data_IF_539374497476
#
_entry.id   IF_539374497476
#
_cell.length_a   1.000
_cell.length_b   1.000
_cell.length_c   1.000
_cell.angle_alpha   90.00
_cell.angle_beta   90.00
_cell.angle_gamma   90.00
#
_symmetry.space_group_name_H-M   'P 1'
#
loop_
_entity.id
_entity.type
_entity.pdbx_description
1 polymer ?
#
# COMPACT_ATOMS: atom_id res chain seq x y z
N UNK A 1 8.31 36.96 41.27
CA UNK A 1 7.55 36.42 40.27
C UNK A 1 7.87 36.11 38.91
N UNK A 2 9.63 37.11 38.87
CA UNK A 2 10.18 36.63 37.61
C UNK A 2 10.46 34.85 37.56
N UNK A 3 11.24 34.65 38.34
CA UNK A 3 11.69 33.05 38.73
C UNK A 3 10.59 31.92 38.78
N UNK A 4 8.97 32.45 38.67
CA UNK A 4 8.22 31.12 38.48
C UNK A 4 7.65 31.11 37.25
N UNK A 5 7.91 32.18 36.35
CA UNK A 5 7.87 32.55 34.58
C UNK A 5 9.05 31.66 34.54
N UNK A 6 10.17 31.96 34.43
CA UNK A 6 11.36 30.91 33.97
C UNK A 6 11.10 29.78 34.21
N UNK A 7 10.66 29.12 35.50
CA UNK A 7 10.48 27.90 35.77
C UNK A 7 9.69 26.96 34.82
N UNK A 8 8.33 28.00 34.95
CA UNK A 8 7.29 27.80 34.05
C UNK A 8 7.54 27.60 32.37
N UNK A 9 8.44 28.40 32.07
CA UNK A 9 8.79 28.33 30.87
C UNK A 9 9.60 27.42 30.59
N UNK A 10 10.83 26.86 31.27
CA UNK A 10 11.29 26.33 31.63
C UNK A 10 10.83 24.38 31.67
N UNK A 11 10.29 24.56 32.22
CA UNK A 11 9.09 23.16 32.28
C UNK A 11 8.36 23.21 30.79
N UNK A 12 7.50 24.14 30.29
CA UNK A 12 7.43 24.29 29.10
C UNK A 12 8.63 23.68 27.94
N UNK A 13 9.53 24.96 28.24
CA UNK A 13 10.66 24.44 27.07
C UNK A 13 10.94 23.10 27.20
N UNK A 14 10.87 22.24 28.13
CA UNK A 14 11.32 20.87 28.78
C UNK A 14 10.14 19.98 28.07
N UNK A 15 8.53 20.34 28.33
CA UNK A 15 7.36 19.35 27.25
C UNK A 15 7.56 19.58 25.84
N UNK A 16 7.77 20.71 25.62
CA UNK A 16 8.57 20.95 24.05
C UNK A 16 9.34 20.29 23.16
N UNK A 17 10.43 19.47 23.78
CA UNK A 17 11.41 18.56 24.12
C UNK A 17 10.26 17.12 23.67
N UNK A 18 9.99 16.75 22.63
CA UNK A 18 9.24 15.63 22.37
C UNK A 18 10.30 14.84 23.17
N UNK A 19 9.82 14.06 24.01
CA UNK A 19 10.94 12.38 24.50
C UNK A 19 11.24 12.59 23.34
N UNK A 20 13.00 11.41 23.50
CA UNK A 20 14.08 11.18 22.82
C UNK A 20 13.27 9.62 22.84
N UNK A 21 13.14 9.08 23.81
CA UNK A 21 12.26 7.60 24.10
C UNK A 21 10.87 7.55 23.54
N UNK A 22 10.00 8.56 23.18
CA UNK A 22 8.58 8.37 22.84
C UNK A 22 8.77 8.06 20.95
N UNK A 23 9.72 9.60 20.33
CA UNK A 23 10.07 8.95 18.98
C UNK A 23 10.56 8.19 19.06
N UNK A 24 11.62 7.03 19.58
CA UNK A 24 12.42 5.74 19.63
C UNK A 24 11.02 5.01 19.88
N UNK A 25 10.03 4.38 20.49
CA UNK A 25 9.28 3.41 20.07
C UNK A 25 8.07 3.47 19.05
N UNK A 26 7.84 5.33 18.67
CA UNK A 26 6.94 5.39 17.52
C UNK A 26 7.89 4.78 16.47
N UNK A 27 9.74 4.83 16.01
CA UNK A 27 10.18 4.14 15.31
C UNK A 27 10.15 2.37 14.92
N UNK A 28 10.35 2.23 16.35
CA UNK A 28 9.96 0.69 16.33
C UNK A 28 8.42 -0.06 16.01
N UNK A 29 7.59 0.56 16.32
CA UNK A 29 6.81 0.20 15.38
C UNK A 29 6.27 0.61 14.43
N UNK A 30 6.55 1.48 13.68
CA UNK A 30 6.70 1.98 12.23
C UNK A 30 7.33 0.88 11.83
N UNK A 31 8.48 0.53 11.97
CA UNK A 31 9.13 -0.27 11.83
C UNK A 31 8.44 -1.95 11.93
N UNK A 32 7.75 -2.28 12.91
CA UNK A 32 7.27 -3.80 12.82
C UNK A 32 5.50 -3.17 12.13
N UNK A 33 5.56 -2.45 11.64
CA UNK A 33 4.15 -2.06 10.30
C UNK A 33 5.12 -2.24 9.20
N UNK A 34 6.67 -2.30 8.89
CA UNK A 34 7.02 -2.15 7.56
C UNK A 34 7.16 -0.69 7.18
N UNK A 35 7.40 0.41 7.98
CA UNK A 35 8.04 1.43 7.26
C UNK A 35 9.37 1.50 7.91
N UNK A 36 10.09 2.38 7.46
CA UNK A 36 11.59 2.46 7.55
C UNK A 36 11.66 3.34 8.15
N UNK A 37 10.76 4.55 8.05
CA UNK A 37 10.49 5.94 9.11
C UNK A 37 8.68 6.01 8.73
N UNK A 38 8.11 7.26 9.15
CA UNK A 38 7.43 8.05 9.15
C UNK A 38 7.28 8.65 7.69
N UNK A 39 6.24 7.88 6.91
CA UNK A 39 5.60 8.07 5.91
C UNK A 39 5.96 10.32 6.00
N UNK A 40 6.33 10.97 4.71
CA UNK A 40 6.53 12.30 4.34
C UNK A 40 5.74 12.08 3.09
N UNK A 41 4.79 12.25 2.31
CA UNK A 41 4.47 12.37 0.82
C UNK A 41 4.83 14.21 0.63
N UNK A 42 5.03 14.27 -0.06
CA UNK A 42 5.97 16.06 -0.80
C UNK A 42 4.52 16.26 -1.54
N UNK A 43 4.14 15.77 -2.75
CA UNK A 43 2.72 16.02 -3.70
C UNK A 43 2.33 14.68 -4.45
N UNK A 44 1.40 14.31 -2.90
CA UNK A 44 0.43 12.99 -3.37
C UNK A 44 -0.43 13.31 -4.39
N UNK A 45 -0.05 12.09 -5.22
CA UNK A 45 -1.33 12.19 -6.46
C UNK A 45 -2.30 11.35 -6.09
N UNK A 46 -3.66 11.98 -6.81
CA UNK A 46 -5.12 11.57 -6.62
C UNK A 46 -5.03 9.81 -6.30
N UNK A 47 -5.89 9.58 -5.42
CA UNK A 47 -6.26 8.19 -5.31
C UNK A 47 -6.77 7.48 -6.25
N UNK A 48 -5.89 6.17 -6.73
CA UNK A 48 -6.79 5.37 -8.19
C UNK A 48 -8.10 4.50 -7.65
N UNK A 49 -8.84 4.75 -8.32
CA UNK A 49 -10.35 4.33 -8.33
C UNK A 49 -10.34 2.79 -8.13
N UNK A 50 -10.08 1.68 -8.08
CA UNK A 50 -9.36 0.55 -8.08
C UNK A 50 -8.91 0.34 -6.68
N UNK A 51 -8.00 0.79 -6.39
CA UNK A 51 -7.31 0.76 -4.81
C UNK A 51 -8.57 1.05 -3.95
N UNK A 52 -9.12 2.56 -4.01
CA UNK A 52 -10.18 2.73 -3.55
C UNK A 52 -11.71 1.88 -3.30
N UNK A 53 -11.76 0.97 -4.58
CA UNK A 53 -13.10 0.38 -4.64
C UNK A 53 -12.62 -1.29 -3.91
N UNK A 54 -11.47 -1.40 -4.00
CA UNK A 54 -10.70 -2.35 -2.97
C UNK A 54 -10.73 -2.57 -1.87
N UNK A 55 -10.55 -1.23 -1.13
CA UNK A 55 -10.30 -0.99 0.18
C UNK A 55 -12.25 -0.54 0.67
N UNK A 56 -13.03 0.02 0.14
CA UNK A 56 -14.06 -0.03 0.70
C UNK A 56 -15.24 -1.88 0.50
N UNK A 57 -14.76 -2.48 -0.69
CA UNK A 57 -15.40 -3.61 -0.93
C UNK A 57 -14.59 -4.64 0.66
N UNK A 58 -13.10 -4.30 1.13
CA UNK A 58 -12.85 -5.05 1.90
C UNK A 58 -13.53 -4.53 3.16
N UNK A 59 -13.65 -3.38 3.77
CA UNK A 59 -14.26 -2.75 4.62
C UNK A 59 -15.64 -3.38 4.51
N UNK A 60 -16.52 -3.18 3.91
CA UNK A 60 -17.56 -3.86 4.14
C UNK A 60 -18.01 -5.07 4.10
N UNK A 61 -17.01 -6.12 3.90
CA UNK A 61 -17.30 -7.69 4.14
C UNK A 61 -17.05 -8.07 5.52
N UNK A 62 -17.40 -7.24 6.78
CA UNK A 62 -16.96 -7.30 8.26
C UNK A 62 -18.55 -8.02 8.78
N UNK A 63 -19.15 -8.70 8.30
CA UNK A 63 -20.49 -8.99 8.72
C UNK A 63 -20.74 -10.48 8.27
N UNK A 64 -19.95 -11.19 7.22
CA UNK A 64 -20.20 -12.89 7.29
C UNK A 64 -19.27 -14.09 6.11
N UNK A 65 -18.44 -13.51 5.73
CA UNK A 65 -17.84 -14.01 4.38
C UNK A 65 -16.51 -14.73 4.92
N UNK A 66 -16.22 -15.34 4.90
CA UNK A 66 -14.74 -16.33 5.10
C UNK A 66 -13.79 -15.17 5.47
N UNK A 67 -12.90 -15.59 6.54
CA UNK A 67 -11.90 -14.76 6.78
C UNK A 67 -10.93 -14.86 5.51
N UNK A 68 -10.75 -13.03 4.77
CA UNK A 68 -9.49 -13.20 3.94
C UNK A 68 -8.18 -13.86 4.05
N UNK A 69 -8.13 -14.53 3.14
CA UNK A 69 -6.82 -14.91 2.82
C UNK A 69 -5.67 -13.37 2.88
N UNK A 70 -5.22 -12.88 3.72
CA UNK A 70 -4.55 -11.59 4.00
C UNK A 70 -3.05 -12.18 2.77
N UNK A 71 -2.41 -13.08 2.57
CA UNK A 71 -1.55 -13.46 1.53
C UNK A 71 -2.39 -13.61 0.14
N UNK A 72 -3.31 -13.26 -0.40
CA UNK A 72 -4.19 -13.30 -1.37
C UNK A 72 -4.88 -12.45 -1.60
N UNK A 73 -4.72 -11.47 -3.09
CA UNK A 73 -5.24 -10.77 -3.54
C UNK A 73 -6.88 -11.15 -4.13
N UNK A 74 -8.13 -11.44 -4.21
CA UNK A 74 -8.53 -11.92 -4.52
C UNK A 74 -9.14 -11.02 -5.90
N UNK A 75 -8.93 -9.82 -5.89
CA UNK A 75 -9.73 -9.19 -6.81
C UNK A 75 -8.65 -9.37 -8.65
N UNK A 76 -7.26 -9.74 -7.97
CA UNK A 76 -6.45 -10.06 -9.25
C UNK A 76 -6.13 -11.78 -9.45
N UNK A 77 -6.85 -12.64 -8.62
CA UNK A 77 -6.36 -13.84 -8.30
C UNK A 77 -5.01 -14.30 -7.85
N UNK A 78 -4.40 -13.36 -7.67
CA UNK A 78 -2.64 -13.48 -7.33
C UNK A 78 -2.22 -13.68 -5.71
N UNK A 79 -1.17 -14.31 -5.71
CA UNK A 79 -0.55 -13.98 -3.87
C UNK A 79 -0.24 -12.96 -4.16
N UNK A 80 -0.54 -12.19 -2.87
CA UNK A 80 -0.40 -11.02 -2.70
C UNK A 80 -0.56 -10.78 -0.96
N UNK A 81 0.40 -9.59 -0.51
CA UNK A 81 -0.26 -8.54 0.53
C UNK A 81 -0.35 -7.38 0.13
N UNK A 82 0.31 -6.68 -0.26
CA UNK A 82 0.43 -5.14 -0.40
C UNK A 82 0.12 -4.51 -2.10
N UNK A 83 -0.78 -3.69 -2.34
CA UNK A 83 -0.81 -3.21 -3.77
C UNK A 83 0.07 -1.74 -4.30
N UNK A 84 0.52 -1.37 -4.91
CA UNK A 84 1.24 -0.69 -5.17
C UNK A 84 0.37 -0.34 -6.55
N UNK A 85 0.26 1.55 -6.89
CA UNK A 85 0.38 2.23 -7.84
C UNK A 85 1.29 3.27 -8.17
N UNK A 86 2.33 2.73 -9.09
CA UNK A 86 3.10 3.78 -9.13
C UNK A 86 2.92 4.96 -10.25
N UNK A 87 3.06 5.92 -10.09
CA UNK A 87 2.92 6.88 -11.48
C UNK A 87 3.74 7.03 -12.45
N UNK A 88 3.60 7.08 -13.92
CA UNK A 88 4.91 7.45 -14.98
C UNK A 88 5.64 8.82 -14.42
N UNK A 89 6.41 8.73 -14.25
CA UNK A 89 8.25 9.73 -14.13
C UNK A 89 8.84 9.48 -15.19
N UNK A 90 8.12 9.10 -16.66
CA UNK A 90 9.04 9.28 -17.82
C UNK A 90 8.72 10.74 -18.77
N UNK A 91 8.89 10.72 -19.67
CA UNK A 91 8.96 11.92 -20.39
C UNK A 91 9.12 11.31 -21.91
N UNK A 92 7.85 12.12 -22.65
CA UNK A 92 7.63 12.32 -24.07
C UNK A 92 8.88 12.38 -24.59
N UNK A 93 9.59 11.77 -25.90
CA UNK A 93 10.68 11.82 -26.59
C UNK A 93 9.88 12.76 -28.06
N UNK A 94 10.48 14.02 -27.99
CA UNK A 94 10.54 14.98 -29.23
C UNK A 94 11.63 14.44 -29.92
N UNK A 95 10.46 14.40 -31.35
CA UNK A 95 10.95 13.98 -32.88
C UNK A 95 12.12 14.90 -33.26
N UNK A 96 13.50 14.69 -33.56
CA UNK A 96 14.44 15.38 -33.77
C UNK A 96 13.73 16.60 -35.08
N UNK A 97 14.38 17.35 -35.57
CA UNK A 97 13.39 18.74 -36.39
C UNK A 97 14.46 18.04 -37.99
N UNK A 98 14.66 17.10 -38.16
CA UNK A 98 15.03 16.89 -39.19
C UNK A 98 14.01 15.66 -40.18
N UNK A 99 13.12 15.10 -39.53
CA UNK A 99 12.18 13.82 -40.00
C UNK A 99 10.80 14.92 -40.73
N UNK A 100 11.08 15.28 -41.95
CA UNK A 100 9.88 16.55 -42.43
C UNK A 100 8.60 15.89 -42.35
N UNK A 101 7.98 14.65 -41.96
CA UNK A 101 6.56 14.27 -41.50
C UNK A 101 6.76 13.09 -40.28
N UNK A 102 6.69 13.20 -39.13
CA UNK A 102 6.27 12.61 -38.40
C UNK A 102 5.68 11.47 -38.29
N UNK A 103 5.53 10.34 -38.78
CA UNK A 103 4.78 9.63 -39.04
C UNK A 103 4.07 8.68 -37.75
N UNK A 104 4.64 9.04 -36.40
CA UNK A 104 4.38 8.55 -35.25
C UNK A 104 3.71 9.50 -34.64
N UNK A 105 2.45 9.24 -33.90
CA UNK A 105 1.65 10.22 -33.04
C UNK A 105 2.10 10.68 -31.80
N UNK A 106 2.98 9.38 -31.19
CA UNK A 106 3.66 9.02 -29.91
C UNK A 106 4.65 8.89 -29.76
N UNK A 107 5.78 9.09 -29.28
CA UNK A 107 6.89 8.34 -28.90
C UNK A 107 7.07 8.95 -26.96
N UNK A 108 6.57 7.77 -26.33
CA UNK A 108 7.12 8.11 -24.69
C UNK A 108 7.97 7.38 -24.00
N UNK A 109 8.90 7.78 -23.62
CA UNK A 109 9.47 6.75 -22.54
C UNK A 109 8.99 7.00 -21.51
N UNK A 110 8.76 5.78 -20.40
CA UNK A 110 7.84 5.34 -18.95
C UNK A 110 8.91 4.93 -18.13
N UNK A 111 8.88 5.74 -17.08
CA UNK A 111 9.58 5.37 -16.12
C UNK A 111 8.72 4.78 -14.78
N UNK A 112 8.56 3.71 -14.12
CA UNK A 112 8.60 3.82 -12.90
C UNK A 112 9.47 2.93 -11.84
N UNK A 113 9.42 4.44 -10.62
CA UNK A 113 9.93 4.00 -9.35
C UNK A 113 9.96 2.84 -8.53
N UNK A 114 10.03 1.85 -8.66
CA UNK A 114 9.72 0.73 -8.34
C UNK A 114 10.44 0.72 -6.77
N UNK A 115 11.64 1.19 -6.70
CA UNK A 115 12.29 1.15 -5.20
C UNK A 115 11.74 1.09 -4.02
N UNK A 116 10.84 1.46 -3.93
CA UNK A 116 9.93 1.50 -2.40
C UNK A 116 9.58 -0.19 -2.32
N UNK A 117 9.81 -0.79 -3.07
CA UNK A 117 9.29 -2.33 -3.10
C UNK A 117 10.67 -2.70 -2.34
N UNK A 118 10.24 -3.30 -0.90
CA UNK A 118 11.43 -3.98 -0.16
C UNK A 118 12.39 -5.17 -1.03
N UNK A 119 13.18 -5.15 -0.29
CA UNK A 119 14.15 -6.41 -0.71
C UNK A 119 13.51 -8.02 -0.24
N UNK A 120 12.50 -8.25 0.85
CA UNK A 120 12.05 -9.49 0.94
C UNK A 120 10.45 -8.92 0.38
N UNK A 121 10.31 -8.20 0.15
CA UNK A 121 9.33 -8.60 -0.89
C UNK A 121 9.07 -9.20 -2.06
N UNK A 122 8.57 -10.32 -2.67
CA UNK A 122 8.71 -10.31 -3.93
C UNK A 122 7.21 -9.82 -5.22
N UNK A 123 7.88 -9.44 -6.43
CA UNK A 123 6.63 -9.29 -7.04
C UNK A 123 5.92 -10.75 -7.98
N UNK A 124 4.63 -10.25 -7.46
CA UNK A 124 3.59 -11.33 -7.65
C UNK A 124 2.90 -11.53 -9.43
N UNK A 125 2.99 -9.71 -9.23
CA UNK A 125 1.81 -9.41 -10.15
C UNK A 125 2.68 -7.75 -10.84
N UNK A 126 2.55 -7.60 -11.93
CA UNK A 126 3.26 -6.27 -12.37
C UNK A 126 2.20 -5.80 -14.05
N UNK A 127 1.14 -4.94 -13.79
CA UNK A 127 0.44 -4.46 -14.90
C UNK A 127 0.64 -3.24 -14.82
N UNK A 128 0.81 -2.59 -16.06
CA UNK A 128 0.66 -1.47 -17.13
C UNK A 128 -0.41 -1.10 -17.35
N UNK A 129 -0.93 -0.07 -17.09
CA UNK A 129 -2.35 0.70 -17.56
C UNK A 129 -2.10 2.02 -18.66
N UNK A 130 -2.55 1.57 -19.59
CA UNK A 130 -2.38 3.20 -20.68
C UNK A 130 -4.36 3.58 -20.40
N UNK A 131 -4.24 5.15 -20.18
CA UNK A 131 -5.72 5.78 -20.05
C UNK A 131 -5.63 6.74 -20.68
N UNK A 132 -6.79 6.94 -21.75
CA UNK A 132 -7.04 8.03 -22.44
C UNK A 132 -8.15 8.71 -21.59
N UNK A 133 -7.66 9.85 -21.64
CA UNK A 133 -8.98 10.50 -20.98
C UNK A 133 -10.22 11.27 -21.85
N UNK A 134 -9.64 11.51 -23.41
CA UNK A 134 -10.81 11.82 -24.08
C UNK A 134 -11.16 11.20 -25.46
N UNK A 135 -12.11 11.12 -26.29
CA UNK A 135 -12.32 10.37 -26.87
C UNK A 135 -12.44 10.95 -28.28
N UNK A 136 -11.81 11.87 -28.53
CA UNK A 136 -12.04 12.86 -29.90
C UNK A 136 -11.82 12.44 -31.29
N UNK A 137 -11.83 10.99 -31.00
CA UNK A 137 -11.41 9.75 -32.16
C UNK A 137 -12.48 8.78 -32.36
N UNK A 138 -13.57 9.07 -32.55
CA UNK A 138 -14.53 8.25 -32.84
C UNK A 138 -13.87 7.59 -34.72
N UNK A 139 -13.80 6.14 -34.53
CA UNK A 139 -13.74 5.52 -35.85
C UNK A 139 -12.12 5.40 -36.02
N UNK A 140 -11.53 6.21 -35.82
CA UNK A 140 -9.91 6.09 -36.00
C UNK A 140 -9.20 4.61 -35.56
N UNK A 141 -8.39 4.17 -36.14
CA UNK A 141 -7.23 3.02 -35.83
C UNK A 141 -5.87 3.13 -35.57
N UNK A 142 -5.43 3.13 -34.21
CA UNK A 142 -4.10 3.35 -33.76
C UNK A 142 -3.85 2.24 -33.73
N UNK A 143 -2.24 1.52 -34.35
CA UNK A 143 -1.25 0.52 -33.55
C UNK A 143 -0.29 1.04 -32.52
N UNK A 144 -0.19 0.64 -31.70
CA UNK A 144 0.39 0.52 -30.10
C UNK A 144 1.57 -0.82 -30.22
N UNK A 145 2.30 0.34 -29.80
CA UNK A 145 3.74 -0.55 -29.73
C UNK A 145 4.25 -0.49 -28.69
N UNK A 146 4.66 -1.04 -27.53
CA UNK A 146 5.56 -1.33 -26.14
C UNK A 146 6.48 -1.81 -26.55
N UNK A 147 7.92 -1.49 -25.91
CA UNK A 147 9.05 -1.89 -25.63
C UNK A 147 9.78 -1.66 -24.38
N UNK A 148 10.57 -2.95 -23.92
CA UNK A 148 11.29 -2.83 -23.21
C UNK A 148 12.93 -2.24 -23.42
N UNK A 149 13.37 -1.66 -22.63
CA UNK A 149 14.51 -0.50 -22.98
C UNK A 149 15.90 -1.30 -22.50
N UNK A 150 16.84 -2.36 -23.29
CA UNK A 150 18.05 -2.81 -23.24
C UNK A 150 19.21 -1.74 -22.58
N UNK A 151 19.60 -1.02 -23.13
CA UNK A 151 20.64 0.13 -23.49
C UNK A 151 20.28 1.25 -23.33
N UNK A 152 20.94 2.58 -22.41
CA UNK A 152 20.53 4.08 -22.86
C UNK A 152 21.49 4.50 -23.73
N UNK A 153 20.99 4.53 -24.74
CA UNK A 153 21.82 5.49 -26.18
C UNK A 153 22.28 6.67 -25.80
N UNK A 154 23.43 6.90 -25.95
CA UNK A 154 24.30 8.22 -25.62
C UNK A 154 23.04 9.11 -26.82
N UNK A 155 23.23 10.75 -26.23
CA UNK A 155 22.86 12.02 -26.36
C UNK A 155 23.77 11.82 -27.78
N UNK A 156 22.77 12.02 -29.00
CA UNK A 156 23.65 12.16 -30.82
C UNK A 156 23.85 11.17 -31.39
N UNK A 157 24.08 10.01 -31.03
CA UNK A 157 24.04 8.79 -31.49
C UNK A 157 22.37 8.19 -32.26
N UNK A 158 22.43 8.06 -33.65
CA UNK A 158 21.59 7.71 -34.36
C UNK A 158 20.18 6.70 -33.69
N UNK A 159 19.37 6.53 -33.12
CA UNK A 159 18.38 6.19 -33.10
C UNK A 159 18.50 4.31 -33.19
N UNK A 160 19.61 3.31 -32.21
CA UNK A 160 19.39 2.34 -32.68
C UNK A 160 18.40 1.34 -32.54
N UNK A 161 17.38 0.36 -33.38
CA UNK A 161 16.43 -0.50 -33.13
C UNK A 161 17.18 -1.50 -32.19
N UNK A 162 18.24 -1.84 -32.12
CA UNK A 162 18.84 -2.74 -31.42
C UNK A 162 19.34 -2.59 -29.52
N UNK A 163 18.77 -1.23 -28.99
CA UNK A 163 18.64 -1.13 -27.77
C UNK A 163 16.92 -1.36 -27.18
N UNK A 164 16.15 -1.32 -28.25
CA UNK A 164 15.20 -1.89 -27.75
C UNK A 164 14.32 -3.32 -28.00
N UNK A 165 13.99 -4.19 -26.63
CA UNK A 165 12.94 -5.11 -27.28
C UNK A 165 11.59 -5.05 -27.19
N UNK A 166 10.78 -5.69 -28.43
CA UNK A 166 9.73 -5.08 -28.46
C UNK A 166 8.85 -6.12 -27.48
N UNK A 167 7.95 -5.52 -26.96
CA UNK A 167 7.07 -6.46 -25.86
C UNK A 167 5.69 -6.98 -26.41
N UNK A 168 4.91 -5.55 -26.84
CA UNK A 168 3.42 -5.77 -27.23
C UNK A 168 3.36 -5.18 -28.18
N UNK A 169 2.83 -5.16 -29.61
CA UNK A 169 1.90 -5.05 -30.46
C UNK A 169 0.86 -4.98 -30.68
N UNK A 170 0.05 -3.97 -30.90
CA UNK A 170 -1.50 -4.34 -30.42
C UNK A 170 -2.55 -3.04 -31.51
N UNK A 171 -3.52 -3.12 -32.06
CA UNK A 171 -4.12 -2.32 -33.22
C UNK A 171 -5.28 -1.93 -32.12
N UNK A 172 -5.70 -0.73 -31.83
CA UNK A 172 -6.47 -0.58 -30.92
C UNK A 172 -7.29 0.43 -31.79
N UNK A 173 -8.60 1.13 -31.29
CA UNK A 173 -9.28 2.33 -31.28
C UNK A 173 -9.45 3.37 -30.08
N UNK A 174 -9.33 4.82 -29.98
CA UNK A 174 -9.90 5.36 -29.37
C UNK A 174 -11.03 5.17 -28.09
N UNK A 175 -11.29 4.36 -27.47
CA UNK A 175 -12.11 3.93 -26.94
C UNK A 175 -12.35 4.71 -25.43
N UNK A 176 -12.77 4.91 -24.34
CA UNK A 176 -12.78 5.85 -23.29
C UNK A 176 -12.39 4.13 -22.08
N UNK A 177 -11.68 3.52 -22.59
CA UNK A 177 -11.11 2.14 -21.98
C UNK A 177 -9.69 2.13 -22.19
N UNK A 178 -9.24 2.07 -20.56
CA UNK A 178 -7.65 1.85 -20.44
C UNK A 178 -7.50 0.29 -21.01
N UNK A 179 -6.21 0.75 -21.29
CA UNK A 179 -5.62 -0.83 -22.14
C UNK A 179 -4.28 -0.94 -21.11
N UNK A 180 -4.69 -2.33 -20.83
CA UNK A 180 -3.88 -3.60 -19.48
C UNK A 180 -2.96 -3.91 -20.45
N UNK A 181 -1.53 -4.36 -20.06
CA UNK A 181 -0.72 -4.97 -20.20
C UNK A 181 0.09 -5.69 -19.18
N UNK A 182 0.80 -7.21 -19.09
CA UNK A 182 1.24 -7.68 -18.01
C UNK A 182 2.55 -7.12 -18.54
N UNK A 183 3.13 -7.36 -17.69
CA UNK A 183 4.68 -6.96 -17.03
C UNK A 183 4.95 -7.45 -15.85
N UNK A 184 4.61 -8.73 -15.13
CA UNK A 184 4.87 -9.12 -14.02
C UNK A 184 6.42 -9.90 -14.40
N UNK A 185 7.13 -10.14 -15.30
CA UNK A 185 8.42 -10.66 -15.14
C UNK A 185 9.20 -9.44 -15.39
N UNK A 186 8.88 -8.29 -16.17
CA UNK A 186 9.89 -7.17 -16.10
C UNK A 186 9.73 -6.53 -14.87
N UNK A 187 9.04 -6.87 -13.98
CA UNK A 187 8.88 -5.80 -12.68
C UNK A 187 9.26 -6.56 -11.66
N UNK A 188 9.61 -8.10 -11.96
CA UNK A 188 10.60 -9.32 -10.93
C UNK A 188 11.81 -8.76 -11.54
N UNK A 189 12.13 -8.46 -12.63
CA UNK A 189 13.58 -7.99 -12.75
C UNK A 189 14.40 -6.45 -12.99
N UNK A 190 13.08 -5.99 -12.57
CA UNK A 190 13.36 -4.01 -11.87
C UNK A 190 13.81 -3.94 -10.53
N UNK A 191 13.36 -5.26 -9.53
CA UNK A 191 13.73 -5.36 -8.01
C UNK A 191 15.28 -5.00 -8.22
N UNK A 192 16.13 -4.93 -9.17
CA UNK A 192 17.43 -4.75 -9.11
C UNK A 192 17.61 -3.36 -9.87
N UNK A 193 17.89 -2.01 -9.80
CA UNK A 193 17.63 -1.07 -9.71
C UNK A 193 18.49 -0.28 -11.10
N UNK A 194 19.66 -1.42 -11.12
CA UNK A 194 20.46 -1.23 -12.34
C UNK A 194 19.82 -1.89 -13.75
N UNK A 195 18.36 -2.63 -13.25
CA UNK A 195 17.79 -3.30 -14.40
C UNK A 195 16.73 -2.02 -15.10
N UNK A 196 16.31 -1.48 -13.95
CA UNK A 196 14.52 -0.90 -14.64
C UNK A 196 15.73 0.37 -14.95
N UNK A 197 15.75 0.32 -16.70
CA UNK A 197 16.12 1.61 -18.35
C UNK A 197 14.65 1.87 -18.13
N UNK A 198 13.26 1.76 -17.97
CA UNK A 198 12.15 1.86 -18.39
C UNK A 198 11.82 1.33 -19.75
N UNK A 199 10.29 2.26 -20.15
CA UNK A 199 9.66 1.54 -21.27
C UNK A 199 9.77 2.45 -22.52
N UNK A 200 9.78 1.53 -23.23
CA UNK A 200 9.63 2.93 -24.64
C UNK A 200 7.95 2.87 -25.23
N UNK A 201 6.95 3.81 -25.13
CA UNK A 201 5.45 3.59 -26.13
C UNK A 201 5.77 4.31 -27.20
N UNK A 202 5.19 3.79 -28.15
CA UNK A 202 4.71 4.35 -29.81
C UNK A 202 3.49 4.05 -29.94
N UNK A 203 2.94 5.39 -30.64
CA UNK A 203 1.59 5.04 -30.86
C UNK A 203 1.48 5.56 -32.79
N UNK A 204 1.09 5.17 -33.26
CA UNK A 204 0.91 5.17 -34.56
C UNK A 204 -0.37 5.43 -35.40
N UNK A 205 -0.80 6.38 -35.92
CA UNK A 205 -2.12 6.04 -36.87
C UNK A 205 -2.23 4.98 -38.02
N UNK A 206 -3.20 4.10 -38.17
CA UNK A 206 -3.22 3.32 -39.32
C UNK A 206 -3.90 3.80 -40.40
N UNK A 207 -3.26 4.04 -41.49
CA UNK A 207 -3.23 4.50 -42.65
C UNK A 207 -4.70 3.49 -43.26
N UNK A 208 -5.60 4.17 -43.25
CA UNK A 208 -6.95 3.41 -44.05
C UNK A 208 -7.12 4.27 -45.56
N UNK A 209 -6.10 3.62 -46.50
CA UNK A 209 -6.44 3.93 -47.72
C UNK A 209 -7.09 4.77 -48.01
N UNK A 210 -6.75 6.17 -47.95
CA UNK A 210 -7.45 7.26 -49.14
C UNK A 210 -6.70 8.49 -48.65
N UNK A 211 -6.95 9.37 -49.62
CA UNK A 211 -5.56 10.47 -50.07
C UNK A 211 -5.64 11.49 -49.51
N UNK A 212 -4.39 12.28 -49.11
CA UNK A 212 -4.23 13.67 -48.31
C UNK A 212 -4.71 13.46 -46.95
N UNK A 213 -3.95 13.46 -46.20
CA UNK A 213 -4.04 14.15 -44.89
C UNK A 213 -2.88 14.08 -44.09
N UNK A 214 -1.88 15.00 -43.62
CA UNK A 214 -0.55 15.59 -43.01
C UNK A 214 -1.18 14.27 -41.73
N UNK A 215 0.11 13.30 -40.50
CA UNK A 215 -0.24 12.85 -39.84
C UNK A 215 -0.42 13.39 -38.35
N UNK A 216 -0.03 15.11 -38.68
CA UNK A 216 0.16 16.09 -38.33
C UNK A 216 -1.29 16.58 -37.74
N UNK A 217 -2.19 16.47 -38.29
CA UNK A 217 -3.37 16.72 -38.14
C UNK A 217 -4.73 15.37 -37.28
N UNK A 218 -3.63 14.01 -37.74
CA UNK A 218 -4.21 12.97 -37.04
C UNK A 218 -4.52 12.87 -35.48
N UNK A 219 -3.40 12.89 -35.03
CA UNK A 219 -2.59 12.58 -33.61
C UNK A 219 -2.57 13.83 -32.72
N UNK A 220 -3.40 15.37 -32.71
CA UNK A 220 -3.00 16.48 -31.89
C UNK A 220 -4.07 16.05 -30.32
N UNK A 221 -3.12 16.74 -29.70
CA UNK A 221 -3.50 16.44 -28.00
C UNK A 221 -3.89 15.06 -27.65
N UNK A 222 -3.40 13.80 -28.18
CA UNK A 222 -3.01 12.37 -27.76
C UNK A 222 -2.08 12.44 -26.63
N UNK A 223 -0.99 13.05 -26.73
CA UNK A 223 -0.07 13.62 -25.99
C UNK A 223 -0.76 13.97 -24.19
N UNK A 224 -1.79 15.31 -24.16
CA UNK A 224 -2.23 15.85 -22.79
C UNK A 224 -3.06 14.51 -22.52
N UNK A 225 -3.97 13.90 -23.32
CA UNK A 225 -4.91 13.24 -22.42
C UNK A 225 -4.43 11.61 -21.94
N UNK A 226 -2.96 11.09 -22.43
CA UNK A 226 -2.31 10.04 -22.45
C UNK A 226 -1.86 9.59 -20.67
N UNK A 227 -2.91 8.83 -19.73
CA UNK A 227 -1.77 8.80 -18.18
C UNK A 227 -1.39 7.14 -18.28
N UNK A 228 -0.67 6.80 -17.70
CA UNK A 228 -0.05 6.11 -17.45
C UNK A 228 0.57 5.33 -16.07
N UNK A 229 0.22 4.46 -15.85
CA UNK A 229 0.11 3.91 -14.42
C UNK A 229 0.80 2.46 -14.36
N UNK A 230 1.56 1.87 -13.34
CA UNK A 230 1.83 0.65 -12.78
C UNK A 230 1.39 0.10 -12.00
N UNK A 231 0.74 -0.47 -11.76
CA UNK A 231 0.01 -1.51 -10.52
C UNK A 231 1.09 -2.26 -10.00
N UNK A 232 1.50 -2.88 -9.12
CA UNK A 232 2.10 -4.25 -8.79
C UNK A 232 1.34 -4.54 -7.87
N UNK A 233 1.23 -5.92 -7.45
CA UNK A 233 1.00 -6.67 -6.45
C UNK A 233 2.00 -7.78 -5.88
N UNK A 234 2.94 -7.34 -4.33
CA UNK A 234 3.75 -7.86 -3.87
C UNK A 234 3.45 -8.79 -2.92
N UNK A 235 4.06 -10.13 -2.56
CA UNK A 235 4.34 -10.44 -1.28
C UNK A 235 5.48 -10.52 -0.30
N UNK A 236 5.26 -10.33 0.64
CA UNK A 236 6.38 -10.74 1.55
C UNK A 236 6.30 -12.13 2.50
N UNK A 237 7.03 -13.04 2.31
CA UNK A 237 6.41 -14.30 2.37
C UNK A 237 7.06 -14.25 4.16
N UNK A 238 8.12 -13.42 5.07
CA UNK A 238 7.82 -13.12 6.36
C UNK A 238 6.63 -12.97 6.87
N UNK A 239 5.74 -12.39 6.73
CA UNK A 239 4.63 -12.10 7.13
C UNK A 239 3.30 -12.61 6.52
N UNK A 240 3.43 -13.57 5.69
CA UNK A 240 2.79 -14.58 4.85
C UNK A 240 2.94 -15.80 5.10
N UNK A 241 2.82 -15.77 6.87
CA UNK A 241 2.40 -17.54 7.37
C UNK A 241 1.66 -17.25 8.04
N UNK A 242 1.05 -18.72 7.99
CA UNK A 242 -0.21 -19.50 8.50
C UNK A 242 -0.70 -18.83 9.58
N UNK A 243 -1.54 -18.07 10.20
CA UNK A 243 -2.27 -17.53 11.51
C UNK A 243 -2.04 -18.69 12.27
N UNK A 244 -1.81 -19.45 13.16
CA UNK A 244 -2.07 -20.83 14.18
C UNK A 244 -3.44 -20.21 14.20
N UNK A 245 -4.74 -21.11 14.00
CA UNK A 245 -5.79 -21.49 15.22
C UNK A 245 -5.22 -21.33 16.46
N UNK A 246 -5.62 -20.48 17.11
CA UNK A 246 -6.07 -20.52 18.94
C UNK A 246 -7.44 -20.57 18.65
N UNK A 247 -8.31 -21.67 18.90
CA UNK A 247 -9.35 -21.57 19.28
C UNK A 247 -10.11 -20.64 19.55
N UNK A 248 -11.25 -20.21 19.85
CA UNK A 248 -12.19 -19.20 19.84
C UNK A 248 -13.30 -19.91 20.56
N UNK A 249 -13.74 -19.29 22.13
CA UNK A 249 -15.00 -19.83 22.25
C UNK A 249 -15.82 -18.80 22.65
N UNK A 250 -17.28 -18.71 22.48
CA UNK A 250 -18.36 -17.46 22.82
C UNK A 250 -19.10 -17.16 23.54
N UNK A 251 -19.67 -16.13 23.57
CA UNK A 251 -19.93 -15.05 24.93
C UNK A 251 -21.40 -15.70 25.90
N UNK A 252 -21.16 -15.13 27.28
CA UNK A 252 -22.21 -15.15 28.07
C UNK A 252 -21.87 -13.37 29.00
N UNK A 253 -23.21 -12.81 28.98
CA UNK A 253 -23.14 -11.51 29.43
C UNK A 253 -22.80 -11.62 31.35
N UNK A 254 -22.57 -10.32 31.77
CA UNK A 254 -22.63 -10.05 33.21
C UNK A 254 -21.46 -8.68 33.48
N UNK A 255 -22.13 -8.29 34.43
CA UNK A 255 -21.36 -6.98 34.74
C UNK A 255 -20.72 -7.21 36.13
N UNK A 256 -19.61 -6.91 36.70
CA UNK A 256 -19.45 -5.15 37.47
C UNK A 256 -17.49 -5.10 37.16
N UNK A 257 -17.66 -3.64 37.89
CA UNK A 257 -16.32 -3.08 36.86
C UNK A 257 -15.26 -3.02 36.56
N UNK A 258 -14.65 -4.15 37.26
CA UNK A 258 -12.71 -4.64 37.72
C UNK A 258 -12.10 -6.00 36.93
N UNK A 259 -13.04 -6.62 36.75
CA UNK A 259 -12.88 -7.92 36.05
C UNK A 259 -12.20 -7.98 34.52
N UNK A 260 -10.88 -8.51 34.03
CA UNK A 260 -10.37 -8.83 32.70
C UNK A 260 -11.37 -8.62 31.60
N UNK A 261 -11.52 -8.00 31.11
CA UNK A 261 -12.19 -7.61 29.80
C UNK A 261 -12.16 -6.65 28.52
N UNK A 262 -11.98 -6.88 27.40
CA UNK A 262 -12.23 -5.89 26.28
C UNK A 262 -12.79 -4.46 26.81
N UNK A 263 -12.21 -3.21 26.45
CA UNK A 263 -12.89 -2.04 26.11
C UNK A 263 -12.54 -1.93 25.08
N UNK A 264 -13.58 -0.35 24.95
CA UNK A 264 -13.67 -0.11 23.92
C UNK A 264 -12.60 1.43 24.00
N UNK A 265 -12.22 1.16 22.43
CA UNK A 265 -11.31 2.41 21.99
C UNK A 265 -10.95 2.46 21.18
N UNK A 266 -11.04 3.82 20.23
CA UNK A 266 -11.26 4.07 18.99
C UNK A 266 -10.20 4.86 19.24
N UNK A 267 -9.47 5.08 17.73
CA UNK A 267 -7.87 5.61 17.60
C UNK A 267 -8.33 6.26 16.29
N UNK A 268 -7.88 7.57 16.37
CA UNK A 268 -7.96 8.47 15.10
C UNK A 268 -5.98 8.52 14.51
N UNK A 269 -6.27 8.33 13.51
CA UNK A 269 -4.55 8.33 12.96
C UNK A 269 -4.57 10.31 13.15
N UNK A 270 -4.85 10.91 13.11
CA UNK A 270 -4.30 11.99 13.49
C UNK A 270 -4.21 12.68 14.76
N UNK A 271 -4.33 11.60 15.98
CA UNK A 271 -4.30 12.28 16.91
C UNK A 271 -2.70 11.34 17.11
N UNK A 272 -2.50 10.47 16.36
CA UNK A 272 -0.86 10.36 16.52
C UNK A 272 0.03 10.94 15.22
N UNK A 273 -0.77 11.76 14.48
CA UNK A 273 0.13 12.61 14.03
C UNK A 273 0.72 11.62 12.72
N UNK A 274 -0.72 10.79 11.75
CA UNK A 274 -0.44 10.16 10.59
C UNK A 274 -1.36 10.20 9.24
N UNK A 275 -1.94 11.60 9.67
CA UNK A 275 -3.06 12.38 9.30
C UNK A 275 -2.43 12.47 7.45
N UNK A 276 -1.51 13.08 7.56
CA UNK A 276 -0.68 13.38 6.35
C UNK A 276 -0.51 12.41 4.99
N UNK A 277 -0.46 11.13 6.08
CA UNK A 277 0.15 9.86 4.94
C UNK A 277 -1.09 8.74 4.83
N UNK A 278 -1.52 8.42 5.42
CA UNK A 278 -2.57 7.89 5.63
C UNK A 278 -3.81 8.54 5.34
N UNK A 279 -4.69 7.79 4.00
CA UNK A 279 -5.35 8.39 3.33
C UNK A 279 -6.31 7.63 4.20
N UNK A 280 -6.70 5.96 4.17
CA UNK A 280 -8.12 5.36 4.85
C UNK A 280 -7.74 4.01 5.57
N UNK A 281 -8.29 3.86 6.58
CA UNK A 281 -9.52 4.62 7.38
C UNK A 281 -9.03 6.19 8.42
N UNK A 282 -9.92 6.53 8.43
CA UNK A 282 -9.58 7.85 9.52
C UNK A 282 -9.05 7.79 10.72
N UNK A 283 -9.56 6.34 10.80
CA UNK A 283 -9.95 5.84 12.47
C UNK A 283 -10.20 4.52 12.15
N UNK A 284 -9.55 3.97 13.67
CA UNK A 284 -10.47 2.38 13.81
C UNK A 284 -10.93 1.95 15.31
N UNK A 285 -11.66 1.24 15.20
CA UNK A 285 -11.65 0.52 16.57
C UNK A 285 -10.73 -0.50 17.04
N UNK A 286 -9.31 0.21 17.75
CA UNK A 286 -9.07 -0.72 18.43
C UNK A 286 -9.28 -0.95 19.17
N UNK A 287 -9.71 -1.19 20.14
CA UNK A 287 -10.27 -1.62 21.70
C UNK A 287 -9.20 -2.02 22.45
N UNK A 288 -9.19 -2.43 23.86
CA UNK A 288 -7.96 -2.42 24.33
C UNK A 288 -8.20 -3.63 25.49
N UNK A 289 -7.48 -4.76 25.87
CA UNK A 289 -7.98 -5.04 27.60
C UNK A 289 -7.29 -4.85 28.74
N UNK A 290 -7.95 -4.98 29.17
CA UNK A 290 -8.18 -4.27 30.92
C UNK A 290 -9.17 -4.93 32.00
N UNK A 291 -8.53 -5.05 33.14
CA UNK A 291 -9.33 -5.18 34.28
C UNK A 291 -8.08 -6.55 35.35
N UNK A 292 -8.61 -6.99 36.37
CA UNK A 292 -8.09 -8.04 36.99
C UNK A 292 -8.35 -9.36 36.62
N UNK A 293 -7.28 -10.13 37.27
CA UNK A 293 -7.44 -11.66 36.79
C UNK A 293 -7.36 -12.51 38.25
N UNK A 294 -8.36 -12.11 39.12
CA UNK A 294 -8.54 -12.74 39.96
C UNK A 294 -8.86 -14.16 40.22
N UNK A 295 -8.47 -14.52 41.49
CA UNK A 295 -8.64 -16.23 41.68
C UNK A 295 -9.65 -16.66 42.46
N UNK A 296 -10.57 -17.40 42.21
CA UNK A 296 -10.34 -18.48 40.86
C UNK A 296 -10.72 -17.98 39.93
N UNK A 297 -9.60 -18.60 38.36
CA UNK A 297 -9.81 -18.22 37.12
C UNK A 297 -11.24 -18.80 36.64
N UNK A 298 -12.57 -18.06 36.48
CA UNK A 298 -13.45 -18.50 35.47
C UNK A 298 -13.19 -18.63 34.28
N UNK A 299 -13.87 -19.80 33.84
CA UNK A 299 -14.18 -19.77 32.18
C UNK A 299 -13.93 -19.24 31.22
N UNK A 300 -14.93 -18.02 31.72
CA UNK A 300 -14.91 -16.60 31.55
C UNK A 300 -13.46 -15.67 30.88
N UNK A 301 -12.83 -16.17 31.51
CA UNK A 301 -11.35 -15.43 31.67
C UNK A 301 -10.93 -15.76 30.34
N UNK A 302 -11.15 -17.10 29.71
CA UNK A 302 -10.19 -17.64 28.87
C UNK A 302 -8.68 -18.18 29.28
N UNK A 303 -8.12 -18.43 31.35
CA UNK A 303 -7.12 -18.23 31.66
C UNK A 303 -6.29 -19.72 31.04
N UNK A 304 -5.14 -19.36 30.77
CA UNK A 304 -4.41 -20.42 30.57
C UNK A 304 -4.17 -21.59 31.87
N UNK A 305 -3.51 -22.88 31.68
CA UNK A 305 -2.89 -23.71 32.37
C UNK A 305 -2.42 -23.19 33.36
N UNK A 306 -1.23 -22.07 32.92
CA UNK A 306 -0.09 -21.56 33.78
C UNK A 306 -0.74 -20.21 34.37
N UNK A 307 -1.84 -19.55 33.63
CA UNK A 307 -2.20 -18.49 34.62
C UNK A 307 -3.70 -18.96 35.78
N UNK A 308 -3.91 -20.13 35.45
CA UNK A 308 -4.26 -20.88 36.80
C UNK A 308 -3.87 -21.05 38.02
N UNK A 309 -2.50 -21.89 37.84
CA UNK A 309 -1.54 -22.26 38.48
C UNK A 309 -1.06 -21.24 39.14
N UNK A 310 -0.75 -20.03 38.36
CA UNK A 310 -0.07 -18.83 38.93
C UNK A 310 -0.97 -17.89 40.02
N UNK A 311 -2.51 -17.98 39.34
CA UNK A 311 -3.53 -17.33 40.32
C UNK A 311 -3.63 -18.09 41.45
N UNK A 312 -3.68 -19.34 41.75
CA UNK A 312 -3.56 -20.73 42.76
C UNK A 312 -2.24 -20.09 43.83
N UNK A 313 -0.97 -20.18 43.37
CA UNK A 313 0.50 -19.99 44.09
C UNK A 313 -0.13 -18.71 44.59
N UNK A 314 -0.43 -17.81 43.74
CA UNK A 314 -0.62 -15.99 44.19
C UNK A 314 -1.42 -16.01 45.44
N UNK A 315 -2.69 -16.84 45.45
CA UNK A 315 -3.53 -17.16 46.75
C UNK A 315 -2.96 -17.32 47.97
N UNK A 316 -1.72 -18.23 47.78
CA UNK A 316 -0.83 -18.69 48.78
C UNK A 316 0.38 -17.88 49.47
N UNK A 317 0.49 -17.48 47.97
CA UNK A 317 1.98 -16.22 48.39
C UNK A 317 1.82 -15.16 47.58
N UNK A 318 0.65 -14.27 47.98
CA UNK A 318 0.19 -12.69 47.46
C UNK A 318 2.13 -11.83 47.18
N UNK A 319 2.98 -11.68 48.01
CA UNK A 319 4.03 -10.66 48.08
C UNK A 319 4.82 -11.24 46.94
N UNK A 320 5.41 -12.57 46.89
CA UNK A 320 6.94 -13.11 45.56
C UNK A 320 5.75 -13.32 44.44
N UNK A 321 4.45 -14.01 44.22
CA UNK A 321 3.82 -13.94 43.15
C UNK A 321 3.04 -13.02 42.61
N UNK A 322 3.49 -12.52 41.01
CA UNK A 322 2.44 -11.60 40.95
C UNK A 322 1.04 -12.32 40.09
N UNK A 323 -0.03 -11.66 39.80
CA UNK A 323 -1.18 -12.03 39.49
C UNK A 323 -0.96 -12.31 37.84
N UNK A 324 -1.83 -12.60 36.97
CA UNK A 324 -1.85 -12.87 35.46
C UNK A 324 -2.37 -11.42 35.37
N UNK A 325 -2.11 -11.29 33.85
CA UNK A 325 -2.30 -9.79 33.19
C UNK A 325 -3.28 -10.42 32.39
N UNK A 326 -3.91 -9.01 32.21
CA UNK A 326 -5.01 -9.21 31.48
C UNK A 326 -4.93 -8.77 29.70
N UNK A 327 -4.57 -9.45 28.66
CA UNK A 327 -4.15 -9.35 27.10
C UNK A 327 -4.57 -9.95 26.18
N UNK A 328 -5.23 -9.21 25.07
CA UNK A 328 -5.62 -9.33 23.89
C UNK A 328 -4.69 -11.19 23.62
N UNK A 329 -6.05 -12.06 23.60
CA UNK A 329 -6.36 -13.76 22.95
C UNK A 329 -6.72 -13.73 21.65
N UNK A 330 -6.89 -12.84 20.89
CA UNK A 330 -7.44 -13.06 19.87
C UNK A 330 -7.65 -11.42 18.76
N UNK A 331 -6.49 -10.98 17.93
CA UNK A 331 -7.02 -10.03 17.14
C UNK A 331 -7.53 -9.93 15.77
N UNK A 332 -8.14 -8.50 15.23
CA UNK A 332 -8.50 -8.47 13.96
C UNK A 332 -7.78 -7.83 13.21
N UNK A 333 -7.45 -7.95 11.86
CA UNK A 333 -6.97 -6.95 11.34
C UNK A 333 -7.33 -5.77 10.82
N UNK A 334 -6.80 -5.03 10.26
CA UNK A 334 -7.03 -3.47 9.29
C UNK A 334 -6.35 -3.51 7.93
N UNK A 335 -6.98 -3.30 7.09
CA UNK A 335 -6.91 -2.73 5.79
C UNK A 335 -6.14 -1.30 6.06
N UNK A 336 -5.19 -0.43 5.68
CA UNK A 336 -4.66 0.69 5.10
C UNK A 336 -4.41 1.09 3.95
N UNK A 337 -4.86 2.17 3.54
CA UNK A 337 -4.62 2.91 2.14
C UNK A 337 -3.73 4.00 2.52
N UNK A 338 -2.66 4.43 1.94
CA UNK A 338 -1.16 5.38 2.46
C UNK A 338 -0.75 5.72 1.40
N UNK A 339 0.04 7.35 1.82
CA UNK A 339 1.23 7.09 0.72
C UNK A 339 2.74 6.83 1.26
N UNK A 340 3.41 6.29 0.83
CA UNK A 340 4.85 6.30 0.81
C UNK A 340 5.56 7.10 0.66
N UNK A 341 6.78 7.09 0.98
CA UNK A 341 7.89 8.44 0.63
C UNK A 341 8.27 9.02 -0.56
N UNK A 342 8.19 8.34 -1.99
CA UNK A 342 7.80 8.50 -3.08
C UNK A 342 6.42 8.49 -3.68
N UNK A 343 5.55 8.98 -2.96
CA UNK A 343 4.40 9.61 -3.16
C UNK A 343 3.47 8.66 -3.97
N UNK A 344 4.30 7.50 -3.62
CA UNK A 344 2.80 6.05 -4.49
C UNK A 344 1.20 5.80 -3.39
N UNK A 345 0.56 5.16 -4.12
CA UNK A 345 -0.61 4.73 -3.21
C UNK A 345 -0.36 3.46 -3.09
N UNK A 346 -0.38 2.97 -1.78
CA UNK A 346 -0.24 1.89 -1.44
C UNK A 346 -1.69 1.39 -0.50
N UNK A 347 -1.87 0.21 -0.91
CA UNK A 347 -2.84 -0.56 0.32
C UNK A 347 -2.00 -1.71 0.41
N UNK A 348 -1.98 -2.04 2.09
CA UNK A 348 -1.73 -2.87 2.39
C UNK A 348 -2.47 -3.46 3.89
N UNK A 349 -2.29 -4.71 3.94
CA UNK A 349 -3.30 -5.35 5.31
C UNK A 349 -2.40 -5.40 6.69
N UNK A 350 -2.71 -5.31 7.65
CA UNK A 350 -2.17 -5.29 8.79
C UNK A 350 -2.45 -6.36 9.91
N UNK A 351 -1.82 -6.95 10.59
CA UNK A 351 -2.42 -8.11 11.02
C UNK A 351 -2.56 -7.91 12.69
N UNK A 352 -3.42 -8.27 13.98
CA UNK A 352 -3.09 -8.15 15.33
C UNK A 352 -3.09 -6.23 15.66
N UNK A 353 -4.33 -5.75 14.99
CA UNK A 353 -4.54 -4.21 15.14
C UNK A 353 -5.68 -3.82 16.30
N UNK A 354 -6.28 -4.77 16.01
CA UNK A 354 -7.53 -4.72 16.47
C UNK A 354 -7.97 -5.82 17.66
N UNK A 355 -8.23 -5.72 18.83
CA UNK A 355 -8.48 -6.29 19.82
C UNK A 355 -9.86 -7.16 19.44
N UNK A 356 -10.27 -8.67 19.75
CA UNK A 356 -11.38 -8.71 19.52
C UNK A 356 -11.89 -9.51 20.80
N UNK A 357 -11.18 -10.22 21.44
CA UNK A 357 -10.76 -11.01 22.77
C UNK A 357 -10.20 -10.50 23.71
N UNK A 358 -10.15 -11.12 25.47
CA UNK A 358 -9.28 -10.70 26.10
C UNK A 358 -9.30 -11.88 26.81
N UNK A 359 -8.32 -11.72 27.32
CA UNK A 359 -7.85 -13.19 28.63
C UNK A 359 -6.96 -13.11 29.93
N UNK A 360 -6.97 -13.53 30.67
CA UNK A 360 -5.74 -13.91 31.29
C UNK A 360 -4.47 -14.69 31.04
N UNK A 361 -3.44 -14.09 31.06
CA UNK A 361 -2.04 -15.12 30.49
C UNK A 361 -0.72 -15.10 31.37
#
# INVERSE_FOLDING_TARGET
MVWLRLWAFLHILAIVTLDPELKRREELFLRSLGFSSKPNPVSPPPVPSILWRIFNQRMGSSSQKKKPDLCFVEEFNVPGSVIRVFPDQGRFIIPYSDDIHPTQCLEKRLFFNISAIEKEERVTMGQLELRFSQNTYYGRVFDLRLYRTLQITLKGMGRSKTSRKLLVAQTFRLLHKSLFFNLTEICQSWQDPLKNLGLVLEIFPKKESSWMSTANDECKDIQTFLYTSLLTVTLNPLRCKKPRRKRSYSKLPFTASNICKKRRLYVEFKDVGWQNWVIAPQGYMANYCYGECPYPLTEILNGSNHAILQTLVHSIEPEDIPLPCCVPTKMSPISMLFYDNNDNVVLRHYENMAVDECGCR
#
